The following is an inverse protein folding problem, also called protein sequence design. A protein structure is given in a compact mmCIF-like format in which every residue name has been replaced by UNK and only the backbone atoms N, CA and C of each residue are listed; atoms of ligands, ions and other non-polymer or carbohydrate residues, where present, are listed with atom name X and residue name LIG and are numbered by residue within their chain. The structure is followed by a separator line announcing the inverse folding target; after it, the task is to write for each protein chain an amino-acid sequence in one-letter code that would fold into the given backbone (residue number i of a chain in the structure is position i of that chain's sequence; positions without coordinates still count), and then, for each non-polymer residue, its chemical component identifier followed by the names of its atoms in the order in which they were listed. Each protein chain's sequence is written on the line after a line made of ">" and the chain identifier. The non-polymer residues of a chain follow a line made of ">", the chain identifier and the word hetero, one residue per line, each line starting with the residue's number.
data_IF_866026370752
#
_entry.id   IF_866026370752
#
_cell.length_a   1.000
_cell.length_b   1.000
_cell.length_c   1.000
_cell.angle_alpha   90.00
_cell.angle_beta   90.00
_cell.angle_gamma   90.00
#
_symmetry.space_group_name_H-M   'P 1'
#
loop_
_entity.id
_entity.type
_entity.pdbx_description
1 polymer ?
#
# COMPACT_ATOMS: atom_id res chain seq x y z
N UNK A 1 13.23 25.56 32.23
CA UNK A 1 13.16 25.59 30.87
C UNK A 1 12.23 24.24 30.20
N UNK A 2 11.27 24.01 30.19
CA UNK A 2 10.36 22.98 30.08
C UNK A 2 10.20 22.78 28.70
N UNK A 3 10.69 22.14 27.83
CA UNK A 3 10.69 21.68 26.56
C UNK A 3 9.63 20.44 25.93
N UNK A 4 8.39 20.78 25.88
CA UNK A 4 7.51 20.39 25.74
C UNK A 4 7.86 19.64 23.88
N UNK A 5 7.90 18.52 24.16
CA UNK A 5 7.62 17.68 23.34
C UNK A 5 6.59 17.84 22.24
N UNK A 6 6.22 18.26 21.19
CA UNK A 6 5.29 18.85 20.00
C UNK A 6 5.16 17.18 19.92
N UNK A 7 4.06 16.44 20.37
CA UNK A 7 3.68 15.28 19.45
C UNK A 7 2.87 15.47 19.04
N UNK A 8 2.98 14.19 18.01
CA UNK A 8 2.03 14.94 16.66
C UNK A 8 0.77 15.12 16.88
N UNK A 9 0.20 16.10 16.08
CA UNK A 9 -1.18 16.89 16.39
C UNK A 9 -2.10 16.13 16.12
N UNK A 10 -3.15 16.12 16.31
CA UNK A 10 -3.92 15.04 15.85
C UNK A 10 -4.85 15.88 14.92
N UNK A 11 -4.53 15.67 13.72
CA UNK A 11 -5.44 15.86 12.69
C UNK A 11 -7.09 15.98 13.15
N UNK A 12 -8.09 17.45 13.13
CA UNK A 12 -9.70 16.63 13.58
C UNK A 12 -10.31 16.32 12.46
N UNK A 13 -9.63 16.09 11.69
CA UNK A 13 -10.77 15.21 10.48
C UNK A 13 -10.86 14.26 10.43
N UNK A 14 -11.68 13.76 9.60
CA UNK A 14 -12.13 11.83 10.04
C UNK A 14 -10.95 11.12 9.83
N UNK A 15 -10.62 10.72 10.59
CA UNK A 15 -9.61 9.33 11.01
C UNK A 15 -9.66 8.65 9.73
N UNK A 16 -8.88 8.25 9.14
CA UNK A 16 -8.66 7.38 7.73
C UNK A 16 -8.65 6.21 8.55
N UNK A 17 -9.44 5.25 7.69
CA UNK A 17 -9.36 3.71 7.71
C UNK A 17 -8.47 3.72 7.33
N UNK A 18 -7.35 2.30 8.34
CA UNK A 18 -6.30 1.66 8.04
C UNK A 18 -6.87 0.27 7.80
N UNK A 19 -6.67 -0.43 6.89
CA UNK A 19 -6.44 -1.92 6.87
C UNK A 19 -4.81 -2.55 6.59
N UNK A 20 -4.51 -3.82 7.05
CA UNK A 20 -4.18 -4.23 7.09
C UNK A 20 -3.72 -6.02 6.75
N UNK A 21 -2.71 -6.76 5.68
CA UNK A 21 -3.37 -7.33 5.15
C UNK A 21 -1.67 -8.01 5.07
N UNK A 22 -1.78 -9.88 5.25
CA UNK A 22 -0.39 -10.61 4.74
C UNK A 22 -0.50 -11.35 3.36
N UNK A 23 -0.29 -11.90 2.38
CA UNK A 23 -0.12 -11.89 1.23
C UNK A 23 0.38 -13.15 1.08
N UNK A 24 0.27 -14.41 0.83
CA UNK A 24 1.27 -15.79 0.20
C UNK A 24 1.65 -15.53 -1.53
N UNK A 25 2.98 -14.96 -1.94
CA UNK A 25 3.29 -14.61 -3.59
C UNK A 25 3.72 -16.14 -4.06
N UNK A 26 4.09 -17.40 -3.06
CA UNK A 26 5.28 -18.26 -3.85
C UNK A 26 4.54 -19.27 -4.61
N UNK A 27 3.32 -19.32 -4.84
CA UNK A 27 2.63 -20.03 -6.01
C UNK A 27 1.04 -20.29 -5.45
N UNK A 28 0.43 -20.10 -4.34
CA UNK A 28 -1.03 -20.67 -4.21
C UNK A 28 -2.36 -20.06 -5.18
N UNK A 29 -3.51 -20.62 -5.39
CA UNK A 29 -4.12 -20.62 -6.53
C UNK A 29 -4.55 -18.63 -6.82
N UNK A 30 -4.46 -18.09 -7.52
CA UNK A 30 -4.83 -16.40 -7.45
C UNK A 30 -6.22 -16.97 -8.01
N UNK A 31 -7.77 -16.14 -7.02
CA UNK A 31 -8.66 -16.04 -7.29
C UNK A 31 -8.41 -14.98 -8.18
N UNK A 32 -9.31 -14.72 -9.47
CA UNK A 32 -10.06 -13.39 -10.32
C UNK A 32 -10.64 -12.87 -8.74
N UNK A 33 -10.30 -11.84 -9.26
CA UNK A 33 -10.50 -10.25 -7.91
C UNK A 33 -11.87 -10.28 -9.44
N UNK A 34 -13.02 -9.59 -8.83
CA UNK A 34 -13.97 -8.37 -9.82
C UNK A 34 -13.53 -7.42 -9.56
N UNK A 35 -12.96 -6.45 -10.64
CA UNK A 35 -12.67 -5.22 -10.41
C UNK A 35 -13.10 -4.18 -9.39
N UNK A 36 -13.53 -3.84 -8.73
CA UNK A 36 -14.23 -2.63 -7.51
C UNK A 36 -13.36 -1.13 -7.75
N UNK A 37 -15.00 -0.31 -8.00
CA UNK A 37 -14.53 0.91 -8.11
C UNK A 37 -14.47 1.47 -6.73
N UNK A 38 -13.06 2.29 -6.78
CA UNK A 38 -12.35 3.27 -5.67
C UNK A 38 -13.42 4.67 -6.15
N UNK A 39 -13.79 5.00 -4.90
CA UNK A 39 -14.90 6.42 -4.83
C UNK A 39 -13.60 7.19 -4.51
N UNK A 40 -12.17 7.18 -4.41
CA UNK A 40 -11.54 8.10 -4.07
C UNK A 40 -10.13 7.35 -4.24
N UNK A 41 -8.64 7.86 -4.54
CA UNK A 41 -7.51 7.23 -4.51
C UNK A 41 -7.27 6.98 -2.76
N UNK A 42 -6.55 5.69 -3.18
CA UNK A 42 -6.16 4.95 -1.67
C UNK A 42 -5.06 4.88 -1.75
N UNK A 43 -4.11 5.29 -0.79
CA UNK A 43 -2.65 4.90 -0.44
C UNK A 43 -2.50 3.14 0.02
N UNK A 44 -1.67 2.73 -0.83
CA UNK A 44 -1.11 1.69 -0.20
C UNK A 44 0.38 1.66 -0.16
N UNK A 45 1.12 0.91 1.53
CA UNK A 45 2.11 0.21 1.69
C UNK A 45 2.53 -1.13 1.60
N UNK A 46 2.99 -1.70 0.65
CA UNK A 46 4.10 -3.00 0.39
C UNK A 46 5.04 -3.03 0.81
N UNK A 47 5.45 -4.09 1.92
CA UNK A 47 6.78 -4.74 2.75
C UNK A 47 7.17 -5.47 2.26
N UNK A 48 8.22 -6.13 2.07
CA UNK A 48 8.28 -7.66 1.69
C UNK A 48 9.50 -7.92 1.34
N UNK A 49 9.89 -9.50 0.37
CA UNK A 49 10.90 -9.41 -0.40
C UNK A 49 10.74 -8.77 -1.89
N UNK A 50 11.53 -8.45 -2.54
CA UNK A 50 11.44 -7.79 -3.79
C UNK A 50 10.38 -8.81 -4.79
N UNK A 51 10.71 -10.37 -4.70
CA UNK A 51 9.38 -10.79 -5.40
C UNK A 51 8.28 -10.49 -5.63
N UNK A 52 8.09 -10.60 -3.76
CA UNK A 52 6.79 -10.67 -3.33
C UNK A 52 6.22 -9.10 -3.48
N UNK A 53 7.28 -7.86 -3.41
CA UNK A 53 6.39 -6.93 -3.52
C UNK A 53 6.15 -6.72 -4.87
N UNK A 54 6.78 -7.38 -5.90
CA UNK A 54 6.62 -6.90 -7.63
C UNK A 54 5.26 -7.81 -7.67
N UNK A 55 4.63 -8.65 -7.17
CA UNK A 55 3.66 -9.65 -7.49
C UNK A 55 2.50 -9.17 -7.20
N UNK A 56 2.84 -8.59 -6.13
CA UNK A 56 1.17 -8.13 -5.47
C UNK A 56 1.00 -6.43 -5.92
N UNK A 57 2.24 -5.85 -6.68
CA UNK A 57 1.83 -4.62 -7.53
C UNK A 57 1.54 -4.87 -8.78
N UNK A 58 1.99 -5.95 -9.54
CA UNK A 58 1.22 -6.46 -10.92
C UNK A 58 -0.12 -6.78 -10.36
N UNK A 59 -0.44 -7.71 -9.29
CA UNK A 59 -2.35 -8.05 -9.02
C UNK A 59 -2.65 -6.55 -8.67
N UNK A 60 -2.36 -5.39 -8.26
CA UNK A 60 -3.00 -3.90 -8.12
C UNK A 60 -3.30 -3.24 -9.26
N UNK A 61 -2.02 -3.32 -10.14
CA UNK A 61 -1.66 -2.65 -11.65
C UNK A 61 -2.75 -3.62 -12.58
N UNK A 62 -3.44 -4.56 -12.25
CA UNK A 62 -4.45 -5.60 -13.09
C UNK A 62 -6.15 -4.43 -13.19
N UNK A 63 -6.17 -4.24 -12.16
CA UNK A 63 -7.44 -3.89 -11.58
C UNK A 63 -7.79 -2.34 -11.06
N UNK A 64 -6.53 -1.56 -10.96
CA UNK A 64 -6.72 0.06 -10.43
C UNK A 64 -5.21 0.79 -11.37
N UNK A 65 -5.91 2.10 -10.94
CA UNK A 65 -4.40 3.05 -11.78
C UNK A 65 -3.78 3.16 -10.98
N UNK A 66 -2.26 2.96 -11.19
CA UNK A 66 -1.23 3.17 -10.11
C UNK A 66 -0.53 5.02 -11.00
N UNK A 67 -1.26 6.01 -10.01
CA UNK A 67 -1.22 7.27 -10.25
C UNK A 67 0.21 7.64 -9.50
N UNK A 68 1.24 7.20 -8.59
CA UNK A 68 2.28 6.99 -8.13
C UNK A 68 2.74 5.93 -7.10
N UNK A 69 4.16 5.91 -7.77
CA UNK A 69 4.84 4.68 -7.09
C UNK A 69 6.35 5.30 -6.54
N UNK A 70 6.47 5.12 -5.18
CA UNK A 70 7.71 5.34 -5.01
C UNK A 70 8.35 3.88 -4.08
N UNK A 71 9.57 3.54 -3.81
CA UNK A 71 10.31 2.18 -3.78
C UNK A 71 11.43 2.26 -2.59
N UNK A 72 11.82 2.12 -1.90
CA UNK A 72 13.13 2.28 -1.01
C UNK A 72 13.19 0.37 -0.15
N UNK A 73 14.43 0.27 -0.89
CA UNK A 73 14.88 -1.01 -0.64
C UNK A 73 16.38 -1.32 0.10
N UNK A 74 16.06 -2.43 0.77
CA UNK A 74 17.60 -2.73 1.52
C UNK A 74 17.92 -4.29 0.82
N UNK A 75 19.09 -4.91 1.31
CA UNK A 75 19.47 -6.12 1.05
C UNK A 75 18.94 -7.23 0.51
N UNK A 76 17.71 -7.40 1.22
CA UNK A 76 16.55 -8.34 0.38
C UNK A 76 14.85 -8.10 0.98
N UNK A 77 14.75 -7.05 1.09
CA UNK A 77 13.68 -6.56 1.23
C UNK A 77 13.32 -5.12 0.46
N UNK A 78 12.11 -4.67 0.16
CA UNK A 78 11.58 -3.57 -0.28
C UNK A 78 10.35 -3.07 0.17
N UNK A 79 10.10 -1.71 0.44
CA UNK A 79 9.11 -1.30 0.69
C UNK A 79 8.52 -0.46 -0.19
N UNK A 80 7.24 -0.55 -0.95
CA UNK A 80 6.65 0.21 -1.59
C UNK A 80 5.88 1.24 -1.39
N UNK A 81 5.54 2.29 -1.92
CA UNK A 81 4.28 3.47 -1.66
C UNK A 81 3.56 3.32 -3.29
N UNK A 82 2.44 3.00 -2.82
CA UNK A 82 1.73 3.16 -3.87
C UNK A 82 0.31 4.69 -3.82
N UNK A 83 0.00 5.23 -5.02
CA UNK A 83 -1.41 5.66 -4.76
C UNK A 83 -1.97 5.13 -5.89
N UNK A 84 -3.34 4.06 -5.58
CA UNK A 84 -4.54 3.62 -6.28
C UNK A 84 -5.38 4.62 -6.66
N UNK A 85 -5.79 4.67 -7.99
CA UNK A 85 -7.29 4.95 -8.32
C UNK A 85 -7.82 4.12 -9.18
N UNK A 86 -9.36 3.92 -9.32
CA UNK A 86 -10.03 3.83 -10.07
C UNK A 86 -9.89 4.09 -11.69
N UNK A 87 -9.40 2.38 -12.01
CA UNK A 87 -9.67 2.63 -13.56
C UNK A 87 -11.03 3.00 -14.75
#
# INVERSE_FOLDING_TARGET
>A
EDTEALGPQADSGPSPTVWTATFDTAGGRRREATPTRLSSPVGATLSGGYHAVNEVEKVLAADFDIQSQQSVSGDQETEARLLLASR
#
